data_IF_295910459269
#
_entry.id   IF_295910459269
#
_cell.length_a   1.000
_cell.length_b   1.000
_cell.length_c   1.000
_cell.angle_alpha   90.00
_cell.angle_beta   90.00
_cell.angle_gamma   90.00
#
_symmetry.space_group_name_H-M   'P 1'
#
loop_
_entity.id
_entity.type
_entity.pdbx_description
1 polymer ?
#
# COMPACT_ATOMS: atom_id res chain seq x y z
N UNK A 1 18.53 -6.44 -3.34
CA UNK A 1 17.39 -6.18 -3.16
C UNK A 1 17.18 -5.56 -1.75
N UNK A 2 17.85 -6.62 -0.92
CA UNK A 2 17.46 -6.52 0.84
C UNK A 2 17.84 -5.18 0.99
N UNK A 3 19.14 -4.59 0.37
CA UNK A 3 19.33 -3.37 0.58
C UNK A 3 18.98 -2.29 0.16
N UNK A 4 18.72 -2.36 -1.18
CA UNK A 4 17.62 -1.42 -2.09
C UNK A 4 15.89 -0.83 -1.00
N UNK A 5 15.56 -2.31 -0.30
CA UNK A 5 14.45 -1.81 0.63
C UNK A 5 14.66 -1.97 2.01
N UNK A 6 15.88 -2.00 2.59
CA UNK A 6 16.25 -1.37 4.07
C UNK A 6 16.35 -2.43 4.75
N UNK A 7 15.92 -4.00 3.89
CA UNK A 7 16.26 -5.21 5.29
C UNK A 7 17.60 -5.12 5.79
N UNK A 8 17.28 -5.70 7.01
CA UNK A 8 18.60 -5.99 8.09
C UNK A 8 18.36 -7.17 8.75
N UNK A 9 19.36 -7.68 8.76
CA UNK A 9 19.67 -9.23 9.55
C UNK A 9 18.26 -9.25 10.25
N UNK A 10 17.90 -8.97 11.30
CA UNK A 10 16.77 -8.49 12.01
C UNK A 10 14.93 -9.18 11.62
N UNK A 11 15.21 -7.74 10.55
CA UNK A 11 13.94 -8.03 9.42
C UNK A 11 13.69 -9.57 9.07
N UNK A 12 15.14 -9.71 8.45
CA UNK A 12 15.02 -11.38 7.78
C UNK A 12 14.99 -12.34 8.96
N UNK A 13 15.91 -12.13 9.59
CA UNK A 13 15.66 -13.51 10.83
C UNK A 13 14.30 -13.33 11.55
N UNK A 14 14.19 -12.16 12.11
CA UNK A 14 12.80 -12.31 13.03
C UNK A 14 11.39 -12.33 12.80
N UNK A 15 11.44 -11.32 10.77
CA UNK A 15 9.82 -11.19 10.54
C UNK A 15 9.94 -12.29 9.03
N UNK A 16 10.77 -12.07 8.36
CA UNK A 16 10.79 -13.21 6.76
C UNK A 16 10.93 -14.57 7.38
N UNK A 17 11.76 -15.23 8.14
CA UNK A 17 11.60 -16.75 8.30
C UNK A 17 10.87 -16.96 9.52
N UNK A 18 10.22 -16.34 10.45
CA UNK A 18 9.50 -17.22 11.18
C UNK A 18 7.99 -17.47 10.01
N UNK A 19 7.87 -16.33 9.41
CA UNK A 19 6.21 -16.26 8.02
C UNK A 19 6.80 -17.29 7.09
N UNK A 20 7.43 -17.56 6.81
CA UNK A 20 8.66 -18.65 5.52
C UNK A 20 8.01 -20.01 6.28
N UNK A 21 8.77 -20.08 7.78
CA UNK A 21 8.63 -21.40 8.05
C UNK A 21 6.96 -21.88 9.06
N UNK A 22 6.37 -21.00 9.67
CA UNK A 22 5.36 -21.04 10.12
C UNK A 22 3.97 -20.79 9.17
N UNK A 23 4.22 -19.97 8.67
CA UNK A 23 2.79 -19.86 7.62
C UNK A 23 1.87 -19.01 8.37
N UNK A 24 2.44 -18.33 9.58
CA UNK A 24 1.73 -16.86 10.20
C UNK A 24 2.34 -15.85 10.43
N UNK A 25 2.04 -15.07 10.55
CA UNK A 25 2.92 -13.18 10.97
C UNK A 25 3.61 -13.84 12.47
N UNK A 26 4.77 -13.01 12.48
CA UNK A 26 5.45 -12.79 13.61
C UNK A 26 4.97 -11.97 14.62
N UNK A 27 5.38 -12.30 15.65
CA UNK A 27 5.15 -11.71 17.12
C UNK A 27 5.74 -10.32 16.96
N UNK A 28 5.03 -9.26 17.03
CA UNK A 28 6.15 -7.91 16.85
C UNK A 28 4.87 -7.07 17.62
N UNK A 29 6.09 -5.60 18.09
CA UNK A 29 5.43 -4.54 18.44
C UNK A 29 5.15 -3.60 17.20
N UNK A 30 4.11 -2.88 16.63
CA UNK A 30 4.09 -1.41 16.31
C UNK A 30 4.62 -0.98 16.68
N UNK A 31 5.45 0.40 15.55
CA UNK A 31 6.11 1.38 15.56
C UNK A 31 7.59 0.72 16.23
N UNK A 32 8.40 1.89 17.34
CA UNK A 32 9.73 1.79 17.56
C UNK A 32 9.76 2.83 18.65
N UNK A 33 10.01 2.63 19.41
CA UNK A 33 10.78 3.36 20.89
C UNK A 33 11.74 3.59 20.98
N UNK A 34 12.87 3.35 19.61
CA UNK A 34 14.26 3.23 19.69
C UNK A 34 14.40 4.81 19.32
N UNK A 35 15.04 5.21 19.96
CA UNK A 35 15.28 7.36 19.24
C UNK A 35 16.15 6.94 17.88
N UNK A 36 15.76 7.96 17.00
CA UNK A 36 16.66 8.11 16.08
C UNK A 36 17.54 8.85 16.17
N UNK A 37 18.60 8.10 15.37
CA UNK A 37 19.99 8.10 15.26
C UNK A 37 20.49 9.18 14.27
N UNK A 38 20.15 10.47 15.08
CA UNK A 38 20.26 12.05 14.24
C UNK A 38 21.41 12.44 13.85
N UNK A 39 22.72 11.77 13.99
CA UNK A 39 23.96 11.83 13.38
C UNK A 39 24.34 10.19 12.85
N UNK A 40 23.60 9.35 12.58
CA UNK A 40 23.56 8.38 11.48
C UNK A 40 23.87 8.96 9.84
N UNK A 41 24.53 8.53 9.10
CA UNK A 41 24.80 8.18 7.74
C UNK A 41 23.48 7.51 7.24
N UNK A 42 22.98 6.09 7.58
CA UNK A 42 22.00 5.68 7.71
C UNK A 42 20.66 5.99 7.25
N UNK A 43 20.11 5.91 6.45
CA UNK A 43 18.93 6.50 6.12
C UNK A 43 17.75 5.17 6.58
N UNK A 44 17.00 5.20 7.48
CA UNK A 44 16.38 4.47 7.87
C UNK A 44 14.71 4.83 6.73
N UNK A 45 13.46 3.51 6.70
CA UNK A 45 12.64 3.47 6.13
C UNK A 45 11.51 4.69 6.40
N UNK A 46 10.87 5.50 5.81
CA UNK A 46 9.94 6.55 5.72
C UNK A 46 9.01 6.15 7.06
N UNK A 47 8.62 4.65 7.27
CA UNK A 47 7.69 4.46 8.67
C UNK A 47 8.08 4.02 9.62
N UNK A 48 9.73 4.50 9.71
CA UNK A 48 10.42 4.05 11.29
C UNK A 48 10.36 5.13 11.56
N UNK A 49 9.97 6.66 11.14
CA UNK A 49 9.96 7.91 11.82
C UNK A 49 8.80 7.76 12.86
N UNK A 50 7.71 7.38 12.30
CA UNK A 50 6.22 7.37 12.95
C UNK A 50 6.67 6.20 13.97
N UNK A 51 6.26 6.76 15.44
CA UNK A 51 5.70 5.91 16.49
C UNK A 51 4.43 6.10 16.77
N UNK A 52 4.14 5.45 17.44
CA UNK A 52 2.63 5.36 18.74
C UNK A 52 2.89 5.87 19.88
N UNK A 53 2.10 7.07 19.92
CA UNK A 53 1.89 7.84 21.02
C UNK A 53 1.41 7.76 22.03
N UNK A 54 0.64 6.62 21.64
CA UNK A 54 -0.95 6.09 23.09
C UNK A 54 -0.57 4.70 23.47
N UNK A 55 -1.29 4.28 24.34
CA UNK A 55 -0.86 3.02 25.08
C UNK A 55 -2.28 2.58 23.88
N UNK A 56 -2.02 1.11 23.53
CA UNK A 56 -3.20 0.46 22.85
C UNK A 56 -3.22 -0.90 23.53
N UNK A 57 -4.78 -1.21 23.51
CA UNK A 57 -5.57 -3.13 24.25
C UNK A 57 -4.70 -3.91 23.23
N UNK A 58 -4.09 -5.10 23.71
CA UNK A 58 -3.98 -6.32 22.75
C UNK A 58 -5.13 -7.13 22.41
N UNK A 59 -5.89 -6.77 23.16
CA UNK A 59 -7.08 -7.49 22.75
C UNK A 59 -8.39 -6.23 23.04
N UNK A 60 -9.16 -5.47 22.30
CA UNK A 60 -10.44 -4.45 22.29
C UNK A 60 -11.40 -5.04 22.66
N UNK A 61 -12.17 -4.67 23.29
CA UNK A 61 -13.78 -5.28 23.48
C UNK A 61 -14.57 -5.04 22.09
N UNK A 62 -14.90 -6.10 21.80
CA UNK A 62 -15.67 -5.92 20.49
C UNK A 62 -16.64 -7.14 20.83
N UNK A 63 -17.80 -6.47 20.44
CA UNK A 63 -19.15 -7.39 20.70
C UNK A 63 -19.72 -8.22 19.35
N UNK A 64 -20.37 -9.03 19.74
CA UNK A 64 -20.23 -10.69 18.93
C UNK A 64 -21.17 -10.13 17.77
N UNK A 65 -22.03 -8.87 17.88
CA UNK A 65 -22.77 -8.82 16.46
C UNK A 65 -21.43 -8.28 15.24
N UNK A 66 -20.59 -7.65 16.26
CA UNK A 66 -19.73 -6.49 14.94
C UNK A 66 -18.15 -7.76 14.69
N UNK A 67 -18.32 -8.58 15.39
CA UNK A 67 -16.98 -9.54 15.39
C UNK A 67 -16.63 -9.85 13.39
N UNK A 68 -18.00 -10.06 13.52
CA UNK A 68 -17.75 -10.50 11.33
C UNK A 68 -16.95 -9.31 10.67
N UNK A 69 -17.81 -8.16 10.86
CA UNK A 69 -17.07 -6.70 10.36
C UNK A 69 -15.75 -6.49 10.59
N UNK A 70 -15.64 -6.98 12.01
CA UNK A 70 -14.31 -5.61 12.78
C UNK A 70 -13.36 -7.12 12.16
N UNK A 71 -13.14 -8.52 12.22
CA UNK A 71 -12.51 -9.39 11.99
C UNK A 71 -12.09 -9.90 10.75
N UNK A 72 -13.41 -9.17 9.31
CA UNK A 72 -13.23 -9.88 8.35
C UNK A 72 -11.89 -9.05 7.45
N UNK A 73 -11.67 -10.52 6.77
CA UNK A 73 -10.27 -10.55 6.00
C UNK A 73 -10.48 -9.91 4.35
N UNK A 74 -12.36 -9.86 4.22
CA UNK A 74 -12.38 -9.57 3.18
C UNK A 74 -11.83 -8.00 2.61
N UNK A 75 -11.81 -7.55 1.68
CA UNK A 75 -10.96 -6.82 0.59
C UNK A 75 -11.75 -6.19 -0.45
N UNK A 76 -12.61 -5.55 -0.90
CA UNK A 76 -12.90 -4.90 -2.44
C UNK A 76 -12.34 -3.64 -3.24
N UNK A 77 -11.68 -4.06 -4.29
CA UNK A 77 -11.00 -3.45 -5.14
C UNK A 77 -11.66 -3.06 -6.19
N UNK A 78 -11.83 -1.96 -6.69
CA UNK A 78 -12.52 -0.99 -8.24
C UNK A 78 -13.25 0.42 -7.54
N UNK A 79 -14.03 0.74 -8.20
CA UNK A 79 -14.62 2.21 -8.33
C UNK A 79 -15.63 2.00 -7.30
N UNK A 80 -16.00 3.10 -6.42
CA UNK A 80 -16.63 2.78 -5.72
C UNK A 80 -18.26 3.84 -5.79
N UNK A 81 -17.83 4.73 -6.72
CA UNK A 81 -19.08 5.46 -7.59
C UNK A 81 -19.07 6.53 -6.37
N UNK A 82 -20.16 7.13 -6.78
CA UNK A 82 -20.92 7.76 -5.89
C UNK A 82 -21.49 7.28 -4.45
N UNK A 83 -20.93 7.11 -3.15
CA UNK A 83 -21.39 6.75 -1.95
C UNK A 83 -22.48 7.23 -1.35
N UNK A 84 -22.76 8.36 -1.80
CA UNK A 84 -24.53 9.12 -1.29
C UNK A 84 -25.72 8.19 -1.81
N UNK A 85 -25.61 7.95 -3.59
CA UNK A 85 -26.17 7.31 -4.34
C UNK A 85 -26.70 5.63 -4.45
N UNK A 86 -27.34 5.14 -4.13
CA UNK A 86 -28.00 3.63 -4.34
C UNK A 86 -27.95 3.44 -5.74
N UNK A 87 -26.58 2.77 -6.61
CA UNK A 87 -26.53 2.52 -7.60
C UNK A 87 -25.64 1.15 -7.71
N UNK A 88 -26.27 0.07 -8.85
CA UNK A 88 -25.84 -1.29 -8.44
C UNK A 88 -24.41 -0.69 -9.44
N UNK A 89 -24.27 -0.26 -10.21
CA UNK A 89 -22.84 -0.12 -10.76
C UNK A 89 -21.52 0.19 -10.16
N UNK A 90 -22.13 0.81 -8.66
CA UNK A 90 -21.09 1.10 -7.46
C UNK A 90 -20.62 0.06 -6.58
N UNK A 91 -21.96 -1.10 -7.20
CA UNK A 91 -20.99 -2.82 -6.58
C UNK A 91 -20.41 -3.99 -7.12
N UNK A 92 -20.29 -3.03 -8.70
CA UNK A 92 -18.80 -3.46 -9.41
C UNK A 92 -17.56 -3.44 -9.04
N UNK A 93 -17.32 -4.40 -7.59
CA UNK A 93 -15.68 -4.43 -7.19
C UNK A 93 -15.44 -5.74 -7.06
N UNK A 94 -14.46 -5.93 -7.16
CA UNK A 94 -13.50 -7.11 -7.33
C UNK A 94 -13.60 -7.40 -5.48
N UNK A 95 -13.91 -8.75 -5.34
CA UNK A 95 -14.26 -9.07 -3.81
C UNK A 95 -13.02 -10.13 -4.07
N UNK A 96 -12.18 -9.54 -2.61
CA UNK A 96 -10.72 -10.64 -2.35
C UNK A 96 -10.95 -10.91 -1.13
N UNK A 97 -11.52 -12.37 -0.78
CA UNK A 97 -11.75 -12.66 0.42
C UNK A 97 -10.49 -13.09 1.95
N UNK A 98 -9.12 -12.96 1.34
CA UNK A 98 -8.14 -13.50 1.24
C UNK A 98 -6.99 -12.40 1.00
N UNK A 99 -6.66 -11.53 2.16
CA UNK A 99 -5.61 -10.65 1.29
C UNK A 99 -4.22 -11.14 1.43
N UNK A 100 -4.07 -12.17 1.71
CA UNK A 100 -2.69 -13.15 0.97
C UNK A 100 -2.81 -13.82 -0.24
N UNK A 101 -2.30 -12.67 -1.24
CA UNK A 101 -2.06 -12.81 -2.65
C UNK A 101 -0.68 -13.75 -3.27
N UNK A 102 -1.06 -14.70 -3.63
CA UNK A 102 0.07 -15.23 -4.93
C UNK A 102 0.51 -13.92 -5.76
N UNK A 103 2.19 -14.29 -6.35
CA UNK A 103 2.63 -13.55 -7.48
C UNK A 103 1.28 -13.77 -8.74
N UNK A 104 0.78 -14.96 -8.41
CA UNK A 104 0.15 -15.45 -9.37
C UNK A 104 -0.76 -14.76 -10.05
N UNK A 105 -1.80 -14.76 -8.42
CA UNK A 105 -3.12 -14.12 -8.36
C UNK A 105 -2.80 -12.01 -8.44
N UNK A 106 -1.90 -12.40 -7.80
CA UNK A 106 -1.66 -10.42 -8.57
C UNK A 106 -0.95 -10.00 -10.34
N UNK A 107 -0.56 -10.89 -11.01
CA UNK A 107 -0.93 -11.16 -12.34
C UNK A 107 -2.06 -11.43 -12.65
N UNK A 108 -3.27 -12.35 -12.21
CA UNK A 108 -4.04 -12.09 -12.61
C UNK A 108 -5.22 -10.49 -12.95
N UNK A 109 -4.65 -10.25 -11.89
CA UNK A 109 -5.70 -8.82 -11.91
C UNK A 109 -5.05 -8.08 -12.27
N UNK A 110 -3.78 -8.12 -12.67
CA UNK A 110 -3.15 -6.73 -14.06
C UNK A 110 -3.35 -7.27 -15.38
N UNK A 111 -3.55 -8.24 -15.39
CA UNK A 111 -3.93 -9.06 -16.96
C UNK A 111 -5.43 -8.89 -16.68
N UNK A 112 -6.38 -8.63 -15.66
CA UNK A 112 -7.84 -8.72 -15.84
C UNK A 112 -7.90 -7.87 -17.26
N UNK A 113 -9.02 -8.68 -18.29
CA UNK A 113 -10.04 -7.82 -19.24
C UNK A 113 -11.30 -8.38 -18.81
N UNK A 114 -12.02 -7.63 -17.88
CA UNK A 114 -13.66 -8.04 -17.45
C UNK A 114 -13.99 -6.50 -17.47
N UNK A 115 -15.48 -6.42 -18.49
CA UNK A 115 -15.81 -5.47 -18.38
C UNK A 115 -16.55 -4.68 -17.25
N UNK A 116 -16.12 -3.35 -17.30
CA UNK A 116 -16.05 -2.65 -15.70
C UNK A 116 -14.67 -2.83 -15.01
N UNK A 117 -13.76 -3.16 -14.87
CA UNK A 117 -12.38 -3.35 -14.71
C UNK A 117 -11.52 -2.56 -15.37
N UNK A 118 -10.79 -1.78 -15.47
CA UNK A 118 -9.86 -1.83 -15.91
C UNK A 118 -8.40 -1.38 -14.92
N UNK A 119 -7.48 -2.00 -15.43
CA UNK A 119 -6.17 -1.49 -14.05
C UNK A 119 -5.06 -1.20 -15.28
N UNK A 120 -4.15 -0.27 -14.62
CA UNK A 120 -3.03 0.51 -14.96
C UNK A 120 -1.86 0.45 -14.26
N UNK A 121 -0.61 -0.27 -14.24
CA UNK A 121 0.06 -0.27 -13.16
C UNK A 121 1.39 0.98 -13.85
N UNK A 122 1.60 1.85 -12.36
CA UNK A 122 1.97 2.61 -12.68
C UNK A 122 3.47 2.28 -11.61
N UNK A 123 4.84 2.86 -12.25
CA UNK A 123 5.78 3.13 -11.80
C UNK A 123 6.18 4.07 -10.80
N UNK A 124 6.84 3.86 -9.41
CA UNK A 124 6.67 4.43 -8.52
C UNK A 124 8.33 4.53 -8.48
N UNK A 125 9.28 4.56 -9.83
CA UNK A 125 10.73 4.43 -9.84
C UNK A 125 10.61 5.59 -10.11
N UNK A 126 11.84 6.55 -10.12
CA UNK A 126 12.40 7.39 -10.63
C UNK A 126 13.96 7.89 -10.87
N UNK A 127 14.55 8.22 -11.61
CA UNK A 127 16.18 8.23 -11.69
C UNK A 127 16.45 9.14 -10.92
N UNK A 128 17.63 8.28 -10.08
CA UNK A 128 18.40 8.89 -9.15
C UNK A 128 18.99 10.42 -8.89
N UNK A 129 19.35 10.81 -10.02
CA UNK A 129 19.77 12.42 -10.44
C UNK A 129 18.31 12.90 -10.21
N UNK A 130 17.14 13.14 -9.89
CA UNK A 130 15.90 13.38 -10.14
C UNK A 130 15.53 14.06 -8.96
N UNK A 131 14.81 14.96 -8.95
CA UNK A 131 14.60 15.42 -7.52
C UNK A 131 13.23 14.81 -7.35
N UNK A 132 13.02 14.48 -5.68
CA UNK A 132 11.92 13.63 -5.56
C UNK A 132 10.74 14.21 -5.45
N UNK A 133 10.87 15.76 -5.36
CA UNK A 133 9.39 16.80 -5.45
C UNK A 133 8.78 16.18 -7.08
N UNK A 134 9.57 16.37 -8.32
CA UNK A 134 9.45 16.48 -9.38
C UNK A 134 9.16 14.99 -9.49
N UNK A 135 9.80 13.74 -9.30
CA UNK A 135 9.31 12.37 -9.35
C UNK A 135 8.05 12.49 -9.03
N UNK A 136 7.18 12.64 -7.75
CA UNK A 136 5.98 12.97 -7.57
C UNK A 136 5.42 13.44 -8.29
N UNK A 137 5.43 14.57 -8.97
CA UNK A 137 4.72 15.54 -9.35
C UNK A 137 4.19 14.64 -11.41
N UNK A 138 5.00 14.05 -11.63
CA UNK A 138 5.32 13.30 -12.76
C UNK A 138 4.35 12.01 -12.38
N UNK A 139 4.52 11.26 -11.22
CA UNK A 139 3.57 10.56 -11.22
C UNK A 139 2.09 10.93 -11.15
N UNK A 140 1.61 11.80 -10.52
CA UNK A 140 0.45 12.87 -10.72
C UNK A 140 -0.42 12.79 -12.09
N UNK A 141 0.68 12.92 -12.59
CA UNK A 141 0.72 13.48 -14.49
C UNK A 141 0.22 11.71 -15.05
N UNK A 142 0.45 10.91 -14.02
CA UNK A 142 0.44 9.58 -14.98
C UNK A 142 -0.72 9.05 -14.45
N UNK A 143 -1.44 9.50 -12.86
CA UNK A 143 -2.44 8.78 -12.29
C UNK A 143 -3.20 9.61 -12.94
N UNK A 144 -3.31 11.04 -13.61
CA UNK A 144 -4.27 11.76 -14.41
C UNK A 144 -4.20 11.38 -15.81
N UNK A 145 -3.55 10.93 -16.62
CA UNK A 145 -3.61 9.90 -17.54
C UNK A 145 -4.12 8.34 -17.68
N UNK A 146 -3.96 7.89 -16.17
CA UNK A 146 -4.70 6.63 -16.29
C UNK A 146 -5.95 6.67 -16.04
N UNK A 147 -6.90 7.78 -15.14
CA UNK A 147 -7.84 8.45 -14.84
C UNK A 147 -8.30 8.75 -16.39
N UNK A 148 -8.02 9.30 -17.41
CA UNK A 148 -8.52 9.96 -18.30
C UNK A 148 -8.82 8.53 -19.21
N UNK A 149 -7.85 7.41 -19.16
CA UNK A 149 -7.49 6.29 -19.84
C UNK A 149 -9.23 5.25 -19.46
N UNK A 150 -9.84 5.90 -18.60
CA UNK A 150 -10.69 5.05 -17.61
C UNK A 150 -10.38 4.11 -16.48
N UNK A 151 -8.68 4.15 -16.38
CA UNK A 151 -8.31 2.80 -15.34
C UNK A 151 -9.25 3.09 -14.09
N UNK A 152 -9.34 2.40 -13.05
CA UNK A 152 -10.40 2.19 -11.92
C UNK A 152 -9.80 1.41 -10.43
N UNK A 153 -8.63 0.41 -11.56
CA UNK A 153 -7.70 0.15 -10.49
C UNK A 153 -6.31 0.37 -10.74
N UNK A 154 -5.54 1.56 -9.70
CA UNK A 154 -3.72 1.30 -9.82
C UNK A 154 -3.33 0.51 -9.19
N UNK A 155 -2.29 0.07 -9.76
CA UNK A 155 -1.05 -0.78 -9.24
C UNK A 155 0.05 -0.20 -8.90
N UNK A 156 0.44 1.13 -7.48
CA UNK A 156 2.01 1.62 -7.22
C UNK A 156 2.52 0.39 -7.48
N UNK A 157 4.21 0.26 -8.21
CA UNK A 157 4.84 -0.66 -8.48
C UNK A 157 6.25 -0.26 -8.45
N UNK A 158 7.05 -0.55 -7.72
CA UNK A 158 8.78 -0.28 -7.29
C UNK A 158 9.44 -1.57 -7.91
N UNK A 159 9.01 -2.39 -8.67
CA UNK A 159 9.43 -3.85 -9.37
C UNK A 159 10.28 -3.29 -10.16
N UNK A 160 10.79 -1.78 -10.70
CA UNK A 160 11.68 -1.38 -11.79
C UNK A 160 12.72 -0.75 -11.07
N UNK A 161 13.11 -0.73 -9.86
CA UNK A 161 14.17 -0.77 -9.02
C UNK A 161 15.77 -1.13 -9.99
N UNK A 162 16.43 -0.38 -10.21
CA UNK A 162 17.68 -0.63 -10.30
C UNK A 162 19.37 -0.13 -10.37
N UNK A 163 20.15 0.12 -11.55
CA UNK A 163 21.44 0.36 -11.04
C UNK A 163 21.04 2.12 -10.80
N UNK A 164 20.03 2.62 -11.74
CA UNK A 164 20.17 3.85 -11.91
C UNK A 164 18.45 4.37 -11.41
N UNK A 165 17.45 3.64 -11.12
CA UNK A 165 16.42 3.69 -10.73
C UNK A 165 16.12 3.72 -9.14
N UNK A 166 15.58 4.41 -8.21
CA UNK A 166 15.23 4.37 -7.07
C UNK A 166 13.65 4.31 -6.86
N UNK A 167 13.30 4.15 -5.95
CA UNK A 167 11.77 4.41 -5.56
C UNK A 167 11.57 5.35 -5.14
N UNK A 168 10.19 5.73 -5.24
CA UNK A 168 9.74 6.94 -4.27
C UNK A 168 9.35 5.93 -2.88
N UNK A 169 9.51 6.28 -1.64
CA UNK A 169 9.20 5.56 -0.53
C UNK A 169 7.48 5.55 -0.27
N UNK A 170 7.12 4.12 -0.56
CA UNK A 170 6.18 3.31 -0.82
C UNK A 170 4.84 3.85 -0.09
N UNK A 171 4.91 4.24 1.46
CA UNK A 171 3.99 5.28 2.47
C UNK A 171 4.12 6.76 1.79
N UNK A 172 5.02 7.35 1.33
CA UNK A 172 4.87 8.72 0.56
C UNK A 172 4.27 8.50 -0.92
N UNK A 173 4.23 7.40 -1.43
CA UNK A 173 3.83 7.28 -3.10
C UNK A 173 2.41 7.05 -2.42
N UNK A 174 1.92 6.15 -2.02
CA UNK A 174 0.45 5.85 -1.47
C UNK A 174 -0.25 7.41 -0.95
N UNK A 175 0.44 7.65 0.16
CA UNK A 175 -0.54 9.19 0.73
C UNK A 175 -0.32 10.33 -0.12
N UNK A 176 0.53 10.33 -1.29
CA UNK A 176 0.81 11.81 -1.97
C UNK A 176 -0.62 11.47 -3.22
N UNK A 177 -0.16 10.08 -3.94
CA UNK A 177 -1.76 10.01 -4.85
C UNK A 177 -3.00 9.56 -3.65
N UNK A 178 -3.09 8.97 -2.97
CA UNK A 178 -4.66 9.09 -2.49
C UNK A 178 -4.93 10.67 -2.40
N UNK A 179 -3.89 11.20 -1.36
CA UNK A 179 -4.36 12.89 -1.32
C UNK A 179 -4.84 13.80 -2.87
N UNK A 180 -3.66 13.10 -3.54
CA UNK A 180 -4.37 13.85 -5.19
C UNK A 180 -5.22 13.67 -5.16
N UNK A 181 -6.05 12.13 -5.50
CA UNK A 181 -7.14 12.15 -5.64
C UNK A 181 -8.33 12.31 -5.23
N UNK A 182 -7.88 12.65 -3.78
CA UNK A 182 -8.96 13.32 -2.28
C UNK A 182 -9.11 14.65 -3.28
N UNK A 183 -8.11 15.69 -3.52
CA UNK A 183 -8.33 17.18 -3.94
C UNK A 183 -8.67 17.31 -5.27
N UNK A 184 -8.41 16.41 -5.89
CA UNK A 184 -8.85 16.19 -7.48
C UNK A 184 -10.28 16.17 -7.63
N UNK A 185 -10.73 15.31 -6.48
CA UNK A 185 -12.01 14.93 -6.32
C UNK A 185 -12.57 13.42 -7.23
N UNK A 186 -11.25 12.51 -7.22
CA UNK A 186 -11.15 11.14 -8.30
C UNK A 186 -11.28 9.99 -7.24
N UNK A 187 -10.71 10.46 -5.62
CA UNK A 187 -10.82 9.02 -4.68
C UNK A 187 -11.74 7.68 -5.09
N UNK A 188 -12.95 7.75 -4.98
CA UNK A 188 -13.61 7.20 -5.43
C UNK A 188 -14.14 6.48 -6.03
N UNK A 189 -13.60 7.11 -7.40
CA UNK A 189 -13.23 6.15 -8.96
C UNK A 189 -11.99 5.25 -8.86
N UNK A 190 -11.57 5.57 -8.28
CA UNK A 190 -9.87 4.39 -8.64
C UNK A 190 -9.52 3.71 -7.13
N UNK A 191 -9.19 2.56 -7.10
CA UNK A 191 -8.82 2.04 -5.96
C UNK A 191 -7.16 1.91 -5.93
N UNK A 192 -6.96 2.14 -4.74
CA UNK A 192 -4.76 2.08 -4.96
C UNK A 192 -4.88 0.06 -4.34
N UNK A 193 -3.72 -0.39 -5.13
CA UNK A 193 -2.67 -1.29 -4.42
C UNK A 193 -1.40 -1.17 -4.96
N UNK A 194 -0.83 -1.38 -3.61
CA UNK A 194 0.57 -1.12 -3.65
C UNK A 194 1.62 -2.65 -3.82
N UNK A 195 2.03 -2.66 -5.03
CA UNK A 195 3.53 -3.71 -5.03
C UNK A 195 4.53 -3.29 -4.28
N UNK A 196 5.19 -3.45 -3.30
CA UNK A 196 6.45 -2.91 -3.17
C UNK A 196 7.11 -3.90 -2.42
N UNK A 197 8.20 -4.20 -2.25
CA UNK A 197 9.22 -4.97 -1.35
C UNK A 197 9.26 -4.05 0.51
N UNK A 198 9.15 -2.71 0.74
CA UNK A 198 8.69 -2.37 1.65
C UNK A 198 8.07 -2.78 3.07
N UNK A 199 6.44 -3.06 2.72
CA UNK A 199 5.56 -3.16 3.64
C UNK A 199 6.30 -4.49 4.32
N UNK A 200 6.33 -4.73 5.55
CA UNK A 200 6.64 -5.89 6.52
C UNK A 200 6.07 -5.84 7.64
N UNK A 201 5.58 -4.78 8.04
CA UNK A 201 4.78 -4.40 9.58
C UNK A 201 3.21 -4.32 9.53
N UNK A 202 2.50 -4.05 10.68
CA UNK A 202 0.99 -3.87 10.70
C UNK A 202 0.41 -2.44 9.98
N UNK A 203 1.69 -1.85 10.52
CA UNK A 203 1.28 -0.08 10.10
C UNK A 203 1.64 0.09 8.59
N UNK A 204 2.32 -0.29 8.02
CA UNK A 204 2.30 -0.69 6.40
C UNK A 204 0.93 -1.20 6.20
N UNK A 205 0.39 -2.06 6.03
CA UNK A 205 -0.33 -2.81 6.08
C UNK A 205 -1.67 -2.13 5.81
N UNK A 206 -1.74 -1.64 7.12
CA UNK A 206 -3.19 -0.47 7.72
C UNK A 206 -2.82 0.86 7.30
N UNK A 207 -1.88 1.27 6.56
CA UNK A 207 -1.93 2.69 6.16
C UNK A 207 -1.87 3.01 5.06
N UNK A 208 -3.11 1.90 4.29
CA UNK A 208 -4.60 2.65 3.44
C UNK A 208 -5.09 3.43 4.94
N UNK A 209 -4.83 4.76 4.62
CA UNK A 209 -5.14 5.77 5.58
C UNK A 209 -5.82 6.61 4.51
N UNK A 210 -6.69 5.64 3.68
CA UNK A 210 -7.85 6.13 2.94
C UNK A 210 -9.09 5.92 3.92
N UNK A 211 -9.20 5.54 5.09
CA UNK A 211 -10.61 5.32 5.61
C UNK A 211 -10.19 6.09 6.79
N UNK A 212 -9.98 7.18 6.51
CA UNK A 212 -9.52 8.47 7.99
C UNK A 212 -10.10 9.63 7.32
#
# INVERSE_FOLDING_TARGET
>A
LQKAFGYRYEDVSSIILPMAKNGGEPAGAMGSDTPLAVLSHTHPLLFEYFKQMFAQVTNPPIDALREKVVTSTTVYVGAQGNLLEEDAENCKVLKIENPILTDTDLLKIKAMDVPGFKVETLSICYYKNTDLEKAIDRLFVDVDRAYRDGANILILSDRDIDEYHVAIPSLLAVGAVSKYLVRTRKRTSMALILESGEPRLCLLYTSDAADD
#
